data_IF_476031501705
#
_entry.id   IF_476031501705
#
_cell.length_a   1.000
_cell.length_b   1.000
_cell.length_c   1.000
_cell.angle_alpha   90.00
_cell.angle_beta   90.00
_cell.angle_gamma   90.00
#
_symmetry.space_group_name_H-M   'P 1'
#
loop_
_entity.id
_entity.type
_entity.pdbx_description
1 polymer ?
#
# COMPACT_ATOMS: atom_id res chain seq x y z
N UNK A 1 -22.66 -7.02 6.40
CA UNK A 1 -22.81 -5.73 6.69
C UNK A 1 -22.55 -4.85 5.55
N UNK A 2 -22.02 -4.85 4.39
CA UNK A 2 -21.35 -4.09 3.39
C UNK A 2 -22.55 -3.66 1.95
N UNK A 3 -23.52 -4.66 1.74
CA UNK A 3 -24.41 -4.18 1.12
C UNK A 3 -25.33 -3.41 1.30
N UNK A 4 -25.43 -3.09 2.51
CA UNK A 4 -26.32 -1.81 2.82
C UNK A 4 -25.91 -0.30 2.54
N UNK A 5 -23.96 -0.37 2.72
CA UNK A 5 -23.77 1.06 2.60
C UNK A 5 -23.62 1.43 0.84
N UNK A 6 -23.62 0.24 -0.11
CA UNK A 6 -23.86 0.63 -1.28
C UNK A 6 -24.95 0.59 -1.65
N UNK A 7 -25.86 0.49 -1.51
CA UNK A 7 -27.41 0.60 -1.92
C UNK A 7 -27.80 1.84 -1.42
N UNK A 8 -27.27 2.30 -0.27
CA UNK A 8 -27.55 3.72 -0.03
C UNK A 8 -27.06 4.79 -0.91
N UNK A 9 -25.49 4.50 -1.08
CA UNK A 9 -24.59 5.36 -2.18
C UNK A 9 -25.30 5.30 -3.34
N UNK A 10 -25.87 4.71 -3.47
CA UNK A 10 -26.58 4.09 -5.54
C UNK A 10 -28.15 5.60 -5.31
N UNK A 11 -28.87 5.37 -4.14
CA UNK A 11 -30.19 5.73 -4.21
C UNK A 11 -30.42 7.44 -3.93
N UNK A 12 -29.08 7.68 -3.27
CA UNK A 12 -29.07 9.10 -3.24
C UNK A 12 -29.01 10.43 -4.16
N UNK A 13 -29.75 10.86 -5.00
CA UNK A 13 -30.02 12.15 -5.68
C UNK A 13 -28.81 12.94 -5.37
N UNK A 14 -27.14 12.97 -6.38
CA UNK A 14 -26.56 13.71 -5.80
C UNK A 14 -27.08 15.10 -5.46
N UNK A 15 -27.07 15.98 -4.07
CA UNK A 15 -27.37 17.38 -3.95
C UNK A 15 -26.01 17.58 -4.37
N UNK A 16 -25.83 17.91 -5.18
CA UNK A 16 -24.41 19.21 -5.43
C UNK A 16 -23.29 19.88 -3.86
N UNK A 17 -23.14 19.28 -2.64
CA UNK A 17 -23.19 19.09 -1.38
C UNK A 17 -21.38 18.65 -1.55
N UNK A 18 -20.58 19.66 -1.80
CA UNK A 18 -19.22 19.41 -1.90
C UNK A 18 -18.98 18.90 -0.87
N UNK A 19 -19.50 18.98 0.26
CA UNK A 19 -18.85 19.16 1.80
C UNK A 19 -19.10 16.97 2.16
N UNK A 20 -20.16 17.11 1.45
CA UNK A 20 -20.84 15.56 1.74
C UNK A 20 -19.94 14.77 0.66
N UNK A 21 -19.69 15.32 -0.34
CA UNK A 21 -19.44 14.44 -1.69
C UNK A 21 -17.33 14.42 -0.56
N UNK A 22 -16.95 15.32 -0.23
CA UNK A 22 -15.59 15.63 0.43
C UNK A 22 -15.33 14.17 1.30
N UNK A 23 -16.71 14.41 2.05
CA UNK A 23 -16.41 13.24 3.82
C UNK A 23 -16.86 11.31 2.92
N UNK A 24 -17.50 11.55 2.09
CA UNK A 24 -17.38 10.35 1.31
C UNK A 24 -16.15 10.07 0.68
N UNK A 25 -15.79 10.68 0.01
CA UNK A 25 -14.45 10.56 -0.93
C UNK A 25 -13.20 10.07 0.03
N UNK A 26 -13.23 10.73 1.65
CA UNK A 26 -11.83 10.71 2.66
C UNK A 26 -12.24 9.35 3.00
N UNK A 27 -13.58 8.96 3.20
CA UNK A 27 -14.10 7.71 3.96
C UNK A 27 -13.96 6.40 2.97
N UNK A 28 -14.21 6.84 1.92
CA UNK A 28 -13.61 5.87 0.74
C UNK A 28 -11.95 5.25 0.60
N UNK A 29 -11.47 6.64 0.25
CA UNK A 29 -9.88 6.43 0.75
C UNK A 29 -9.19 5.59 1.55
N UNK A 30 -9.91 6.29 2.67
CA UNK A 30 -9.57 5.70 4.34
C UNK A 30 -9.67 4.33 3.84
N UNK A 31 -11.25 3.17 3.80
CA UNK A 31 -11.04 2.27 3.28
C UNK A 31 -10.45 1.71 2.75
N UNK A 32 -9.96 1.95 1.23
CA UNK A 32 -9.43 1.83 0.63
C UNK A 32 -7.67 1.33 1.06
N UNK A 33 -7.26 2.05 1.85
CA UNK A 33 -5.85 2.04 2.61
C UNK A 33 -5.91 1.18 3.75
N UNK A 34 -7.15 0.84 3.94
CA UNK A 34 -6.73 -0.39 5.38
C UNK A 34 -6.98 -1.74 4.14
N UNK A 35 -7.38 -1.63 3.12
CA UNK A 35 -7.58 -3.05 2.09
C UNK A 35 -6.12 -2.99 1.46
N UNK A 36 -5.31 -2.10 1.11
CA UNK A 36 -4.24 -2.18 0.37
C UNK A 36 -3.24 -2.90 1.46
N UNK A 37 -3.24 -2.70 2.72
CA UNK A 37 -2.19 -2.43 3.85
C UNK A 37 -2.55 -3.15 5.15
N UNK A 38 -2.30 -4.22 5.56
CA UNK A 38 -2.63 -4.61 6.73
C UNK A 38 -1.57 -4.62 7.99
N UNK A 39 -2.18 -4.77 8.94
CA UNK A 39 -0.98 -4.76 10.23
C UNK A 39 0.43 -5.51 9.69
N UNK A 40 0.03 -6.65 8.96
CA UNK A 40 0.89 -8.24 9.39
C UNK A 40 2.44 -6.79 8.41
N UNK A 41 1.75 -6.43 7.04
CA UNK A 41 2.69 -5.41 6.11
C UNK A 41 3.75 -4.34 7.04
N UNK A 42 3.15 -4.33 7.97
CA UNK A 42 3.98 -3.05 8.75
C UNK A 42 4.88 -4.42 9.64
N UNK A 43 4.46 -4.72 10.36
CA UNK A 43 5.21 -5.60 11.10
C UNK A 43 6.22 -6.05 10.27
N UNK A 44 6.20 -6.36 8.98
CA UNK A 44 7.12 -6.87 8.24
C UNK A 44 8.03 -5.91 7.69
N UNK A 45 7.52 -4.54 7.33
CA UNK A 45 8.60 -3.82 7.19
C UNK A 45 9.43 -3.50 8.38
N UNK A 46 8.75 -3.79 9.92
CA UNK A 46 10.04 -3.34 11.25
C UNK A 46 10.70 -4.34 10.98
N UNK A 47 10.54 -5.84 10.73
CA UNK A 47 11.34 -6.77 10.55
C UNK A 47 12.69 -6.23 9.47
N UNK A 48 12.04 -6.01 8.38
CA UNK A 48 13.01 -5.51 7.21
C UNK A 48 14.20 -4.43 7.57
N UNK A 49 13.43 -3.63 8.26
CA UNK A 49 13.90 -2.00 8.44
C UNK A 49 14.54 -1.90 9.58
N UNK A 50 13.64 -2.01 10.78
CA UNK A 50 13.86 -1.71 12.27
C UNK A 50 15.20 -2.39 12.17
N UNK A 51 15.60 -1.21 14.19
CA UNK A 51 17.07 -1.23 14.07
C UNK A 51 17.57 -2.18 14.70
N UNK A 52 16.44 -3.50 15.02
CA UNK A 52 16.85 -4.84 15.16
C UNK A 52 16.90 -6.07 13.96
N UNK A 53 16.72 -5.35 13.25
CA UNK A 53 16.50 -6.58 12.00
C UNK A 53 17.77 -7.30 11.99
N UNK A 54 16.77 -8.79 12.36
CA UNK A 54 17.51 -9.80 12.28
C UNK A 54 16.70 -10.90 11.38
N UNK A 55 16.68 -11.12 10.59
CA UNK A 55 16.05 -12.33 9.52
C UNK A 55 16.51 -13.44 9.31
N UNK A 56 15.57 -14.60 9.63
CA UNK A 56 16.08 -16.11 8.87
C UNK A 56 15.99 -15.99 7.39
N UNK A 57 16.82 -17.06 6.68
CA UNK A 57 16.54 -16.86 5.11
C UNK A 57 15.03 -17.17 4.98
N UNK A 58 14.37 -18.29 5.81
CA UNK A 58 13.44 -18.79 5.27
C UNK A 58 11.96 -17.46 5.63
N UNK A 59 12.07 -16.57 7.08
CA UNK A 59 11.19 -15.64 6.91
C UNK A 59 11.18 -14.50 5.79
N UNK A 60 12.84 -14.34 5.36
CA UNK A 60 12.83 -13.16 4.53
C UNK A 60 12.28 -13.51 3.02
N UNK A 61 12.16 -14.77 2.63
CA UNK A 61 10.91 -15.63 1.43
C UNK A 61 9.30 -15.35 1.80
N UNK A 62 9.56 -15.71 2.79
CA UNK A 62 7.73 -15.20 3.03
C UNK A 62 7.43 -14.18 3.29
N UNK A 63 8.14 -12.60 3.75
CA UNK A 63 8.41 -11.60 3.64
C UNK A 63 8.20 -10.87 1.74
N UNK A 64 9.37 -11.46 1.21
CA UNK A 64 9.42 -11.01 0.04
C UNK A 64 8.12 -11.34 -0.83
N UNK A 65 7.43 -12.69 -0.43
CA UNK A 65 5.88 -13.35 -0.94
C UNK A 65 4.85 -11.90 -0.43
N UNK A 66 5.22 -11.68 0.51
CA UNK A 66 3.71 -11.11 1.01
C UNK A 66 3.98 -9.71 0.52
N UNK A 67 5.01 -8.82 0.19
CA UNK A 67 5.70 -7.71 -0.16
C UNK A 67 5.43 -7.53 -1.86
N UNK A 68 5.32 -8.39 -2.17
CA UNK A 68 4.75 -8.89 -3.69
C UNK A 68 3.65 -8.98 -3.94
N UNK A 69 2.83 -9.86 -3.07
CA UNK A 69 1.12 -9.40 -2.60
C UNK A 69 0.36 -8.06 -2.93
N UNK A 70 1.45 -7.36 -1.47
CA UNK A 70 1.00 -5.73 -1.72
C UNK A 70 1.52 -5.23 -2.66
N UNK A 71 2.57 -4.92 -3.36
CA UNK A 71 2.82 -4.15 -4.34
C UNK A 71 1.48 -4.21 -5.29
N UNK A 72 1.39 -5.88 -5.65
CA UNK A 72 -0.09 -5.66 -6.44
C UNK A 72 -1.24 -5.03 -6.17
N UNK A 73 -1.67 -4.88 -4.55
CA UNK A 73 -2.81 -4.30 -4.21
C UNK A 73 -2.47 -3.12 -4.52
N UNK A 74 -1.40 -2.05 -3.52
CA UNK A 74 -0.87 -1.19 -4.12
C UNK A 74 -0.78 -0.35 -5.66
N UNK A 75 -0.56 -0.85 -6.83
CA UNK A 75 -0.84 -0.82 -8.30
C UNK A 75 -2.15 -0.25 -8.48
N UNK A 76 -2.96 -1.05 -7.73
CA UNK A 76 -4.45 -0.63 -8.04
C UNK A 76 -4.80 0.42 -7.39
N UNK A 77 -4.73 0.64 -6.37
CA UNK A 77 -5.03 1.27 -4.92
C UNK A 77 -4.71 2.68 -4.99
N UNK A 78 -3.26 2.59 -5.39
CA UNK A 78 -2.52 3.95 -5.50
C UNK A 78 -2.71 5.32 -6.30
N UNK A 79 -3.55 5.14 -7.04
CA UNK A 79 -4.23 6.13 -8.57
C UNK A 79 -5.16 6.65 -7.60
N UNK A 80 -6.18 6.44 -6.68
CA UNK A 80 -7.12 6.87 -6.11
C UNK A 80 -6.92 7.39 -4.77
N UNK A 81 -5.81 6.90 -4.39
CA UNK A 81 -5.39 7.48 -2.94
C UNK A 81 -3.90 8.29 -2.94
N UNK A 82 -3.30 8.60 -3.98
CA UNK A 82 -2.68 9.48 -3.80
C UNK A 82 -2.54 10.60 -5.10
N UNK A 83 -2.64 12.07 -5.02
CA UNK A 83 -2.52 12.82 -5.65
C UNK A 83 -1.45 14.03 -5.59
N UNK A 84 -0.79 14.29 -6.56
CA UNK A 84 -0.63 13.97 -8.13
C UNK A 84 -0.08 12.08 -8.02
N UNK A 85 -0.47 11.74 -9.34
CA UNK A 85 -0.35 10.41 -8.85
C UNK A 85 1.69 9.99 -8.81
N UNK A 86 2.48 8.90 -8.24
CA UNK A 86 3.45 9.10 -7.93
C UNK A 86 4.19 8.46 -9.06
N UNK A 87 4.67 8.52 -10.26
CA UNK A 87 4.87 8.15 -11.33
C UNK A 87 6.34 7.26 -11.48
N UNK A 88 6.89 7.96 -10.20
CA UNK A 88 8.74 7.27 -10.31
C UNK A 88 8.49 6.72 -9.16
N UNK A 89 7.61 6.77 -7.86
CA UNK A 89 7.89 5.60 -6.80
C UNK A 89 6.77 4.26 -7.44
N UNK A 90 6.25 4.52 -8.09
CA UNK A 90 5.45 3.00 -8.60
C UNK A 90 5.96 2.82 -9.48
N UNK A 91 6.79 3.17 -10.47
CA UNK A 91 7.61 2.75 -11.23
C UNK A 91 8.76 1.70 -10.84
N UNK A 92 9.35 2.68 -9.74
CA UNK A 92 10.28 1.82 -8.66
C UNK A 92 9.92 0.18 -7.77
N UNK A 93 8.74 0.44 -7.52
CA UNK A 93 8.27 -0.55 -6.85
C UNK A 93 7.79 -1.52 -7.64
N UNK A 94 7.30 -1.17 -8.88
CA UNK A 94 7.08 -2.28 -10.10
C UNK A 94 8.24 -3.12 -10.32
N UNK A 95 9.36 -2.28 -10.59
CA UNK A 95 10.37 -2.97 -10.74
C UNK A 95 11.28 -3.73 -9.84
N UNK A 96 10.74 -3.19 -8.56
CA UNK A 96 11.78 -3.97 -7.95
C UNK A 96 11.04 -5.51 -7.05
N UNK A 97 9.49 -4.79 -7.70
CA UNK A 97 8.80 -6.61 -7.02
C UNK A 97 9.03 -7.48 -8.18
N UNK A 98 9.18 -7.30 -9.79
CA UNK A 98 9.26 -8.31 -10.68
C UNK A 98 11.29 -8.68 -10.40
N UNK A 99 11.74 -8.04 -9.84
CA UNK A 99 13.47 -8.73 -10.14
C UNK A 99 13.48 -9.93 -9.22
N UNK A 100 14.07 -10.93 -9.67
CA UNK A 100 14.71 -12.01 -8.70
C UNK A 100 16.26 -12.01 -8.31
N UNK A 101 16.34 -11.53 -7.11
CA UNK A 101 17.60 -11.67 -6.80
C UNK A 101 18.47 -12.81 -6.89
N UNK A 102 19.63 -12.63 -7.01
CA UNK A 102 20.58 -13.95 -6.41
C UNK A 102 20.96 -14.17 -5.45
N UNK A 103 21.16 -15.33 -4.46
CA UNK A 103 20.90 -15.46 -3.34
C UNK A 103 21.45 -14.66 -2.44
N UNK A 104 22.85 -14.47 -2.83
CA UNK A 104 23.79 -13.66 -2.07
C UNK A 104 23.11 -12.46 -2.14
N UNK A 105 22.09 -11.69 -2.65
CA UNK A 105 21.78 -10.28 -2.78
C UNK A 105 20.27 -10.24 -1.83
N UNK A 106 19.78 -11.43 -1.56
CA UNK A 106 18.46 -11.57 -1.42
C UNK A 106 18.12 -10.64 -0.46
N UNK A 107 18.67 -10.56 0.50
CA UNK A 107 18.66 -9.57 1.83
C UNK A 107 18.69 -7.93 1.00
N UNK A 108 19.56 -7.48 0.68
CA UNK A 108 19.73 -6.39 -0.25
C UNK A 108 18.72 -5.95 -1.11
N UNK A 109 18.27 -6.74 -1.84
CA UNK A 109 17.09 -6.72 -2.62
C UNK A 109 15.87 -6.16 -1.71
N UNK A 110 15.76 -7.70 -0.62
CA UNK A 110 14.44 -7.39 -0.10
C UNK A 110 14.21 -6.06 0.87
N UNK A 111 15.13 -5.39 1.08
CA UNK A 111 15.30 -4.20 1.97
C UNK A 111 14.91 -2.91 0.71
N UNK A 112 15.57 -2.83 -0.43
CA UNK A 112 15.23 -2.30 -1.15
C UNK A 112 13.37 -1.87 -1.20
N UNK A 113 12.80 -3.48 -2.00
CA UNK A 113 11.48 -3.57 -1.88
C UNK A 113 10.75 -3.11 -0.71
N UNK A 114 11.14 -2.93 0.55
CA UNK A 114 10.81 -2.92 1.55
C UNK A 114 10.46 -0.83 1.97
N UNK A 115 11.83 -0.43 1.51
CA UNK A 115 11.88 1.03 1.13
C UNK A 115 11.04 2.04 0.24
N UNK A 116 10.95 1.08 -1.07
CA UNK A 116 9.83 1.26 -2.17
C UNK A 116 8.48 0.95 -1.51
N UNK A 117 8.01 0.03 -1.11
CA UNK A 117 6.76 -0.10 -0.12
C UNK A 117 6.39 1.60 0.78
N UNK A 118 7.15 1.38 1.69
CA UNK A 118 7.30 2.29 2.54
C UNK A 118 7.39 3.73 1.79
N UNK A 119 8.04 4.28 0.89
CA UNK A 119 8.03 5.30 -0.01
C UNK A 119 6.63 5.83 -0.32
N UNK A 120 6.02 4.84 -0.91
CA UNK A 120 4.18 4.77 -1.55
C UNK A 120 3.64 4.64 0.11
N UNK A 121 3.98 4.37 1.04
CA UNK A 121 3.00 4.30 2.64
C UNK A 121 2.93 5.68 2.85
N UNK A 122 4.05 6.19 2.61
CA UNK A 122 4.54 7.59 3.62
C UNK A 122 3.72 8.93 3.16
N UNK A 123 3.64 8.81 1.08
CA UNK A 123 3.17 9.39 0.23
C UNK A 123 1.26 9.32 0.38
N UNK A 124 0.87 8.20 1.03
CA UNK A 124 -0.57 7.66 1.15
C UNK A 124 -0.85 8.51 2.89
N UNK A 125 -0.29 8.23 3.66
CA UNK A 125 -0.02 9.29 4.84
C UNK A 125 -0.39 10.55 4.94
N UNK A 126 0.82 11.34 3.91
CA UNK A 126 1.00 12.94 4.18
C UNK A 126 -0.13 13.26 2.94
N UNK A 127 -0.94 12.96 2.55
CA UNK A 127 -2.69 13.07 2.25
C UNK A 127 -3.55 12.82 3.43
N UNK A 128 -3.27 12.56 4.60
CA UNK A 128 -4.23 12.57 5.93
C UNK A 128 -4.26 14.38 5.62
N UNK A 129 -5.75 14.57 5.56
CA UNK A 129 -6.56 16.34 5.62
C UNK A 129 -5.67 16.63 6.63
#
# INVERSE_FOLDING_TARGET
MTLDVATQLLSRRTTDDHDTLGTILHSLRRSLASEAIDEQTYDDLEAVLGPYADLAPREARAIVKRFREATTKLVELVPYLVRPYPVDEMRRLIYQSAEHPRLEDELSHLRRLALAILAILDLMGDNAP
#
